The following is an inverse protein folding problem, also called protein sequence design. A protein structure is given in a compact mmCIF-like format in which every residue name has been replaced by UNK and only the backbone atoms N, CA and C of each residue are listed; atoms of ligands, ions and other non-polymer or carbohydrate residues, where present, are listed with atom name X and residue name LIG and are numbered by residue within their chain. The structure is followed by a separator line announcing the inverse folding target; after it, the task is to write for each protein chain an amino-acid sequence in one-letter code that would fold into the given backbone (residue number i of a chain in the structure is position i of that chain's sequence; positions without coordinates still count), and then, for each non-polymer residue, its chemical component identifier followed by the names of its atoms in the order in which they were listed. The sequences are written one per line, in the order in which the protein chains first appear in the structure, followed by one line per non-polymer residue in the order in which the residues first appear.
data_IF_660032981831
#
_entry.id   IF_660032981831
#
_cell.length_a   1.000
_cell.length_b   1.000
_cell.length_c   1.000
_cell.angle_alpha   90.00
_cell.angle_beta   90.00
_cell.angle_gamma   90.00
#
_symmetry.space_group_name_H-M   'P 1'
#
loop_
_entity.id
_entity.type
_entity.pdbx_description
1 polymer ?
#
# COMPACT_ATOMS: atom_id res chain seq x y z
N UNK A 1 11.75 -64.08 -7.74
CA UNK A 1 11.25 -63.38 -8.97
C UNK A 1 11.51 -62.20 -8.31
N UNK A 2 12.00 -61.29 -9.08
CA UNK A 2 12.09 -59.60 -8.40
C UNK A 2 11.01 -58.72 -8.67
N UNK A 3 10.42 -58.62 -7.62
CA UNK A 3 9.00 -57.70 -7.89
C UNK A 3 9.84 -56.34 -8.60
N UNK A 4 10.11 -55.43 -9.39
CA UNK A 4 9.89 -54.14 -9.62
C UNK A 4 9.14 -53.16 -9.33
N UNK A 5 10.31 -52.21 -8.68
CA UNK A 5 10.12 -50.91 -7.79
C UNK A 5 8.77 -50.23 -8.49
N UNK A 6 7.72 -50.10 -7.26
CA UNK A 6 6.50 -49.71 -7.94
C UNK A 6 6.72 -48.39 -8.07
N UNK A 7 6.09 -48.33 -9.10
CA UNK A 7 6.58 -46.53 -10.06
C UNK A 7 5.74 -45.63 -8.48
N UNK A 8 6.47 -44.53 -7.74
CA UNK A 8 6.09 -43.52 -6.83
C UNK A 8 5.13 -42.64 -7.15
N UNK A 9 5.36 -42.61 -8.49
CA UNK A 9 5.34 -40.98 -9.17
C UNK A 9 3.17 -40.72 -8.60
N UNK A 10 3.32 -39.26 -8.32
CA UNK A 10 2.16 -39.30 -8.17
C UNK A 10 1.42 -39.56 -6.67
N UNK A 11 2.74 -40.19 -5.42
CA UNK A 11 2.44 -40.75 -4.19
C UNK A 11 3.13 -40.34 -3.55
N UNK A 12 2.66 -39.76 -1.96
CA UNK A 12 3.58 -39.00 -1.10
C UNK A 12 3.25 -40.00 0.57
N UNK A 13 3.91 -40.13 1.05
CA UNK A 13 3.45 -40.89 2.90
C UNK A 13 4.21 -40.30 3.61
N UNK A 14 3.90 -39.48 4.88
CA UNK A 14 4.39 -39.24 6.57
C UNK A 14 3.64 -39.85 7.39
N UNK A 15 4.16 -39.72 8.36
CA UNK A 15 3.69 -39.66 9.84
C UNK A 15 3.87 -38.49 10.50
N UNK A 16 2.32 -37.46 11.02
CA UNK A 16 2.33 -36.46 11.94
C UNK A 16 2.79 -36.63 12.83
N UNK A 17 3.08 -35.03 13.93
CA UNK A 17 3.40 -34.92 14.90
C UNK A 17 2.40 -35.82 16.01
N UNK A 18 1.42 -36.01 15.92
CA UNK A 18 -0.21 -36.14 16.63
C UNK A 18 0.02 -37.85 16.37
N UNK A 19 1.06 -38.44 15.38
CA UNK A 19 0.85 -39.94 15.15
C UNK A 19 -0.22 -40.74 14.44
N UNK A 20 -0.17 -39.73 13.17
CA UNK A 20 -1.22 -40.31 12.27
C UNK A 20 -0.12 -40.92 11.27
N UNK A 21 -0.87 -41.79 10.95
CA UNK A 21 0.18 -41.83 9.25
C UNK A 21 -0.46 -41.53 8.24
N UNK A 22 -0.20 -40.90 7.07
CA UNK A 22 -1.12 -40.56 6.32
C UNK A 22 -0.10 -40.66 5.02
N UNK A 23 -1.30 -41.25 3.97
CA UNK A 23 -0.84 -40.83 2.52
C UNK A 23 -1.78 -40.21 1.61
N UNK A 24 -1.20 -39.38 0.67
CA UNK A 24 -1.65 -38.63 -0.63
C UNK A 24 -1.57 -39.29 -1.52
N UNK A 25 -2.44 -39.12 -2.35
CA UNK A 25 -2.53 -39.67 -3.97
C UNK A 25 -2.93 -38.90 -4.72
N UNK A 26 -2.11 -38.44 -5.57
CA UNK A 26 -1.92 -37.33 -6.84
C UNK A 26 -2.37 -38.29 -7.99
N UNK A 27 -3.41 -37.50 -8.93
CA UNK A 27 -3.91 -37.77 -10.06
C UNK A 27 -2.65 -38.85 -10.92
N UNK A 28 -1.44 -38.38 -10.79
CA UNK A 28 -0.70 -38.93 -11.39
C UNK A 28 0.11 -40.13 -11.13
N UNK A 29 -0.65 -41.11 -9.53
CA UNK A 29 0.07 -42.03 -9.00
C UNK A 29 -0.96 -43.20 -9.70
N UNK A 30 -2.00 -43.21 -11.05
CA UNK A 30 -2.87 -43.64 -12.32
C UNK A 30 -1.75 -43.53 -13.41
N UNK A 31 -1.01 -44.71 -14.14
CA UNK A 31 -0.47 -43.85 -14.83
C UNK A 31 -0.93 -43.40 -16.59
N UNK A 32 -2.60 -43.70 -16.45
CA UNK A 32 -3.44 -43.78 -17.44
C UNK A 32 -3.78 -42.22 -17.24
N UNK A 33 -3.66 -41.29 -16.35
CA UNK A 33 -3.58 -39.59 -16.17
C UNK A 33 -2.84 -38.82 -16.44
N UNK A 34 -1.37 -39.31 -17.18
CA UNK A 34 -0.32 -38.46 -16.96
C UNK A 34 0.02 -38.09 -18.21
N UNK A 35 -1.20 -38.62 -19.43
CA UNK A 35 -1.08 -37.88 -20.80
C UNK A 35 -1.49 -36.54 -20.54
N UNK A 36 -1.09 -35.39 -21.25
CA UNK A 36 -1.50 -33.96 -21.81
C UNK A 36 -2.96 -34.18 -22.19
N UNK A 37 -3.11 -35.59 -22.96
CA UNK A 37 -4.37 -35.25 -23.50
C UNK A 37 -5.67 -35.43 -22.67
N UNK A 38 -5.24 -36.78 -21.77
CA UNK A 38 -5.92 -36.61 -20.42
C UNK A 38 -6.19 -35.10 -19.33
N UNK A 39 -5.16 -34.59 -19.63
CA UNK A 39 -4.99 -33.37 -18.09
C UNK A 39 -6.49 -32.39 -19.06
N UNK A 40 -6.19 -32.21 -21.12
CA UNK A 40 -7.12 -31.62 -21.51
C UNK A 40 -8.49 -31.65 -21.25
N UNK A 41 -8.76 -33.31 -21.34
CA UNK A 41 -10.07 -33.55 -21.43
C UNK A 41 -10.68 -33.71 -20.37
N UNK A 42 -10.26 -33.89 -18.39
CA UNK A 42 -10.45 -33.14 -17.49
C UNK A 42 -10.56 -31.88 -16.75
N UNK A 43 -9.36 -31.36 -17.97
CA UNK A 43 -9.72 -29.90 -17.60
C UNK A 43 -11.13 -29.17 -18.18
N UNK A 44 -12.08 -30.30 -19.40
CA UNK A 44 -12.79 -29.34 -19.90
C UNK A 44 -14.20 -29.24 -18.29
N UNK A 45 -14.55 -28.32 -18.21
CA UNK A 45 -15.51 -28.01 -17.39
C UNK A 45 -15.46 -27.55 -16.19
N UNK A 46 -13.96 -27.42 -15.58
CA UNK A 46 -13.40 -27.12 -14.29
C UNK A 46 -12.77 -25.50 -14.75
N UNK A 47 -12.60 -24.29 -13.74
CA UNK A 47 -11.77 -23.63 -14.06
C UNK A 47 -10.53 -23.69 -13.43
N UNK A 48 -9.55 -23.22 -13.31
CA UNK A 48 -8.06 -23.40 -13.32
C UNK A 48 -7.99 -23.24 -11.65
N UNK A 49 -9.15 -22.70 -11.02
CA UNK A 49 -9.01 -22.82 -9.60
C UNK A 49 -9.21 -24.56 -9.14
N UNK A 50 -10.58 -25.14 -9.49
CA UNK A 50 -11.51 -26.27 -9.57
C UNK A 50 -10.02 -27.14 -9.84
N UNK A 51 -9.60 -26.71 -11.01
CA UNK A 51 -8.16 -27.97 -11.39
C UNK A 51 -7.15 -27.67 -10.11
N UNK A 52 -6.64 -26.45 -9.70
CA UNK A 52 -5.25 -26.90 -8.82
C UNK A 52 -5.72 -27.59 -7.64
N UNK A 53 -7.10 -27.15 -6.86
CA UNK A 53 -7.74 -27.83 -5.80
C UNK A 53 -8.02 -28.74 -5.91
N UNK A 54 -8.72 -29.55 -6.71
CA UNK A 54 -9.13 -31.09 -7.11
C UNK A 54 -7.83 -32.00 -7.35
N UNK A 55 -7.04 -31.50 -8.33
CA UNK A 55 -6.21 -32.28 -9.30
C UNK A 55 -4.97 -31.62 -8.78
N UNK A 56 -4.19 -30.72 -8.78
CA UNK A 56 -2.84 -30.28 -8.29
C UNK A 56 -2.79 -30.41 -6.62
N UNK A 57 -3.81 -30.68 -6.40
CA UNK A 57 -3.57 -31.26 -4.25
C UNK A 57 -3.13 -29.70 -3.82
N UNK A 58 -3.35 -28.56 -4.39
CA UNK A 58 -2.94 -27.29 -4.00
C UNK A 58 -4.00 -26.92 -2.56
N UNK A 59 -2.85 -27.54 -1.28
CA UNK A 59 -3.72 -27.52 0.04
C UNK A 59 -3.13 -25.91 0.73
N UNK A 60 -2.71 -24.93 -0.14
CA UNK A 60 -2.12 -23.57 -0.34
C UNK A 60 -3.17 -22.98 -0.58
N UNK A 61 -4.68 -23.58 -1.06
CA UNK A 61 -5.93 -22.68 -0.80
C UNK A 61 -6.39 -21.92 0.40
N UNK A 62 -5.81 -21.17 0.61
CA UNK A 62 -6.78 -19.67 1.42
C UNK A 62 -7.77 -19.65 0.81
N UNK A 63 -9.43 -19.97 1.39
CA UNK A 63 -11.14 -19.61 0.77
C UNK A 63 -10.39 -18.11 -0.18
N UNK A 64 -11.38 -18.54 -1.27
CA UNK A 64 -11.71 -17.54 -2.18
C UNK A 64 -10.73 -17.49 -3.39
N UNK A 65 -10.89 -16.26 -4.28
CA UNK A 65 -10.15 -16.21 -5.45
C UNK A 65 -8.76 -15.48 -5.33
N UNK A 66 -7.89 -15.72 -5.52
CA UNK A 66 -6.33 -14.61 -5.54
C UNK A 66 -6.67 -13.90 -6.26
N UNK A 67 -6.02 -11.91 -5.30
CA UNK A 67 -6.67 -11.17 -6.27
C UNK A 67 -5.41 -11.07 -7.58
N UNK A 68 -4.36 -11.42 -7.17
CA UNK A 68 -2.93 -10.89 -8.42
C UNK A 68 -2.57 -12.24 -8.92
N UNK A 69 -3.38 -13.54 -8.88
CA UNK A 69 -2.81 -14.64 -9.36
C UNK A 69 -2.71 -14.81 -10.78
N UNK A 70 -2.64 -13.78 -11.57
CA UNK A 70 -2.35 -13.75 -13.16
C UNK A 70 -1.24 -13.04 -12.95
N UNK A 71 -0.97 -11.77 -12.64
CA UNK A 71 0.27 -10.87 -12.25
C UNK A 71 1.24 -11.49 -11.76
N UNK A 72 1.14 -12.18 -10.27
CA UNK A 72 2.37 -12.41 -9.25
C UNK A 72 3.19 -14.32 -9.32
N UNK A 73 4.51 -13.99 -9.50
CA UNK A 73 5.32 -15.04 -9.65
C UNK A 73 6.75 -14.20 -8.73
N UNK A 74 6.31 -15.07 -7.65
CA UNK A 74 6.75 -15.12 -6.53
C UNK A 74 8.72 -15.15 -6.79
N UNK A 75 9.13 -16.37 -7.83
CA UNK A 75 10.00 -16.51 -8.30
C UNK A 75 10.92 -15.16 -8.98
N UNK A 76 9.89 -14.43 -9.47
CA UNK A 76 10.39 -13.09 -10.64
C UNK A 76 10.00 -11.44 -9.84
N UNK A 77 8.70 -11.83 -8.62
CA UNK A 77 8.83 -10.63 -7.90
C UNK A 77 9.35 -10.37 -6.57
N UNK A 78 10.16 -11.55 -5.80
CA UNK A 78 10.42 -11.56 -4.70
C UNK A 78 11.95 -11.61 -5.24
N UNK A 79 12.54 -10.29 -4.78
CA UNK A 79 14.11 -10.27 -4.68
C UNK A 79 15.29 -11.18 -4.00
N UNK A 80 15.83 -12.01 -4.95
CA UNK A 80 17.06 -13.04 -4.25
C UNK A 80 17.96 -12.38 -3.53
N UNK A 81 18.19 -11.07 -3.61
CA UNK A 81 19.16 -10.14 -2.75
C UNK A 81 18.32 -9.16 -1.82
N UNK A 82 18.52 -8.54 -0.89
CA UNK A 82 17.85 -7.57 -0.32
C UNK A 82 18.37 -6.03 -1.31
N UNK A 83 17.37 -5.45 -1.55
CA UNK A 83 16.89 -4.58 -2.60
C UNK A 83 17.17 -2.90 -1.59
N UNK A 84 18.46 -2.69 -1.74
CA UNK A 84 19.15 -1.32 -1.80
C UNK A 84 18.43 -0.05 -1.72
N UNK A 85 18.18 0.49 -0.22
CA UNK A 85 17.47 2.35 -0.68
C UNK A 85 18.28 2.68 -1.50
N UNK A 86 18.21 3.84 -2.58
CA UNK A 86 18.67 4.80 -2.95
C UNK A 86 18.40 6.29 -2.31
N UNK A 87 19.19 7.06 -1.62
CA UNK A 87 19.10 7.96 -0.45
C UNK A 87 18.99 9.28 -1.32
N UNK A 88 19.25 9.31 -2.88
CA UNK A 88 18.62 10.43 -3.53
C UNK A 88 17.21 10.73 -4.25
N UNK A 89 16.68 9.05 -4.03
CA UNK A 89 15.32 8.77 -4.70
C UNK A 89 13.91 8.93 -3.34
N UNK A 90 13.54 9.72 -3.14
CA UNK A 90 11.99 9.58 -1.97
C UNK A 90 11.81 8.12 -1.87
N UNK A 91 11.52 7.57 -0.86
CA UNK A 91 10.90 6.57 0.00
C UNK A 91 9.45 7.35 0.03
N UNK A 92 8.75 6.17 -1.25
CA UNK A 92 7.20 6.38 -1.20
C UNK A 92 6.79 5.49 -0.15
N UNK A 93 5.71 5.90 1.18
CA UNK A 93 4.92 5.02 1.80
C UNK A 93 3.65 5.23 1.35
N UNK A 94 3.40 4.22 1.37
CA UNK A 94 1.86 3.85 1.28
C UNK A 94 0.98 3.56 2.52
N UNK A 95 -0.19 3.78 2.92
CA UNK A 95 -0.95 3.29 4.11
C UNK A 95 -2.38 3.47 4.04
N UNK A 96 -2.23 2.59 4.88
CA UNK A 96 -4.06 1.98 5.10
C UNK A 96 -4.11 2.28 6.61
N UNK A 97 -5.51 3.03 6.87
CA UNK A 97 -6.07 3.34 7.77
C UNK A 97 -6.97 2.33 8.69
N UNK A 98 -6.95 2.09 10.18
CA UNK A 98 -8.16 1.35 11.09
C UNK A 98 -7.66 1.19 11.65
N UNK A 99 -8.09 0.11 12.25
CA UNK A 99 -7.87 -0.62 14.03
C UNK A 99 -6.65 -1.06 13.71
N UNK A 100 -5.90 -1.53 12.26
CA UNK A 100 -4.34 -2.01 12.15
C UNK A 100 -4.35 -1.92 10.95
N UNK A 101 -3.36 -0.17 11.36
CA UNK A 101 -3.13 0.46 10.59
C UNK A 101 -1.71 0.26 9.94
N UNK A 102 -1.15 0.14 8.58
CA UNK A 102 -0.50 -0.81 7.59
C UNK A 102 0.46 0.64 6.90
N UNK A 103 1.63 0.39 6.93
CA UNK A 103 2.66 1.32 5.57
C UNK A 103 3.85 0.58 5.05
N UNK A 104 3.47 0.87 3.97
CA UNK A 104 4.79 0.27 2.77
C UNK A 104 5.93 1.30 2.31
N UNK A 105 6.92 0.81 2.65
CA UNK A 105 8.04 1.71 2.06
C UNK A 105 7.95 0.94 1.04
N UNK A 106 8.47 2.12 -0.54
CA UNK A 106 8.91 1.38 -1.68
C UNK A 106 9.64 2.42 -2.29
N UNK A 107 10.25 2.73 -3.46
CA UNK A 107 11.13 3.59 -4.59
C UNK A 107 10.75 3.48 -5.92
N UNK A 108 10.43 4.35 -6.42
CA UNK A 108 10.16 3.97 -7.94
C UNK A 108 11.74 4.71 -8.01
N UNK A 109 12.16 4.13 -8.93
CA UNK A 109 13.74 4.21 -9.21
C UNK A 109 13.84 4.60 -10.70
N UNK A 110 15.35 5.50 -10.73
CA UNK A 110 15.48 5.81 -12.27
C UNK A 110 14.82 5.65 -13.29
N UNK A 111 15.37 3.93 -13.12
CA UNK A 111 15.14 2.97 -14.14
C UNK A 111 14.05 2.35 -14.42
N UNK A 112 12.70 2.93 -13.97
CA UNK A 112 11.68 3.01 -14.63
C UNK A 112 11.28 1.49 -13.17
N UNK A 113 11.97 0.85 -12.23
CA UNK A 113 11.34 0.22 -11.57
C UNK A 113 10.69 0.29 -10.25
N UNK A 114 9.87 -0.19 -9.58
CA UNK A 114 9.30 0.18 -8.33
C UNK A 114 9.79 -1.14 -7.63
N UNK A 115 10.54 -0.66 -6.37
CA UNK A 115 10.94 -1.39 -5.47
C UNK A 115 10.30 -1.46 -4.42
N UNK A 116 9.71 -2.44 -3.12
CA UNK A 116 9.30 -2.40 -1.98
C UNK A 116 10.34 -3.00 -1.59
N UNK A 117 10.59 -2.06 -0.43
CA UNK A 117 11.44 -2.14 0.64
C UNK A 117 11.58 -2.64 2.12
N UNK A 118 10.11 -2.33 2.30
CA UNK A 118 9.84 -2.66 4.03
C UNK A 118 8.30 -2.62 4.00
N UNK A 119 7.70 -3.43 4.93
CA UNK A 119 6.59 -3.67 5.55
C UNK A 119 6.75 -3.12 6.83
N UNK A 120 5.17 -2.52 7.46
CA UNK A 120 5.03 -2.52 9.09
C UNK A 120 3.12 -2.92 8.93
N UNK A 121 2.63 -3.10 10.31
CA UNK A 121 1.63 -3.45 10.32
C UNK A 121 1.42 -3.44 11.63
N UNK A 122 0.47 -2.34 12.36
CA UNK A 122 -0.01 -2.43 13.85
C UNK A 122 -0.93 -3.29 14.00
N UNK A 123 -0.70 -4.03 15.36
CA UNK A 123 -1.20 -4.97 16.36
C UNK A 123 -2.31 -4.33 16.76
N UNK A 124 -3.66 -4.32 16.54
CA UNK A 124 -4.52 -3.25 18.02
C UNK A 124 -3.56 -2.44 18.18
N UNK A 125 -3.64 -1.01 17.18
CA UNK A 125 -3.31 -0.17 17.26
C UNK A 125 -3.41 1.03 16.72
N UNK A 126 -3.43 2.31 17.31
CA UNK A 126 -3.82 3.39 16.12
C UNK A 126 -2.90 4.06 15.54
N UNK A 127 -3.41 5.01 14.39
CA UNK A 127 -2.25 5.32 13.62
C UNK A 127 -1.46 6.10 14.52
N UNK A 128 -1.37 6.90 15.23
CA UNK A 128 -0.31 8.10 16.31
C UNK A 128 0.47 6.84 16.52
N UNK A 129 0.73 5.67 17.33
CA UNK A 129 1.44 4.59 17.52
C UNK A 129 2.00 4.43 16.40
N UNK A 130 1.63 3.89 15.33
CA UNK A 130 2.57 3.13 14.13
C UNK A 130 3.44 4.06 13.99
N UNK A 131 2.96 5.81 13.36
CA UNK A 131 3.71 6.46 13.27
C UNK A 131 4.89 6.28 14.24
N UNK A 132 4.97 6.48 15.29
CA UNK A 132 5.78 6.65 16.78
C UNK A 132 6.79 5.39 16.32
N UNK A 133 6.15 4.49 16.32
CA UNK A 133 6.94 3.06 16.09
C UNK A 133 8.00 3.29 14.42
N UNK A 134 7.29 3.61 13.68
CA UNK A 134 7.87 4.07 12.38
C UNK A 134 9.23 5.03 12.42
N UNK A 135 9.05 6.12 13.24
CA UNK A 135 10.14 7.21 13.67
C UNK A 135 11.28 6.24 13.90
N UNK A 136 10.78 5.54 15.06
CA UNK A 136 11.94 5.06 15.48
C UNK A 136 12.76 3.98 15.25
N UNK A 137 11.92 2.78 14.67
CA UNK A 137 12.65 1.80 13.84
C UNK A 137 12.99 1.60 12.61
N UNK A 138 11.95 2.65 12.17
CA UNK A 138 12.00 2.59 10.12
C UNK A 138 12.69 3.60 9.84
N UNK A 139 12.77 4.58 10.04
CA UNK A 139 13.24 5.91 9.17
C UNK A 139 14.57 6.08 9.56
N UNK A 140 15.46 5.33 10.89
CA UNK A 140 17.07 5.49 11.16
C UNK A 140 17.40 4.19 9.91
N UNK A 141 16.46 3.16 9.18
CA UNK A 141 17.10 2.35 8.32
C UNK A 141 16.88 3.35 6.84
N UNK A 142 16.92 4.72 6.79
CA UNK A 142 16.85 5.07 5.79
C UNK A 142 16.98 6.36 5.64
N UNK A 143 18.62 6.53 6.17
CA UNK A 143 19.11 8.09 6.50
C UNK A 143 19.07 8.86 5.28
N UNK A 144 19.02 10.12 5.31
CA UNK A 144 18.58 11.17 4.37
C UNK A 144 17.76 11.09 3.31
N UNK A 145 16.70 9.97 3.67
CA UNK A 145 15.96 9.92 2.65
C UNK A 145 14.91 10.63 2.81
N UNK A 146 14.20 11.61 1.92
CA UNK A 146 13.17 12.39 1.57
C UNK A 146 11.76 11.25 1.85
N UNK A 147 10.47 11.58 2.28
CA UNK A 147 9.88 10.69 2.00
C UNK A 147 8.21 11.64 1.33
N UNK A 148 7.40 10.48 1.05
CA UNK A 148 6.39 11.22 0.66
C UNK A 148 5.41 9.82 1.06
N UNK A 149 3.75 10.54 0.97
CA UNK A 149 3.23 9.40 1.80
C UNK A 149 1.58 9.82 1.01
N UNK A 150 1.06 8.44 0.83
CA UNK A 150 0.09 8.22 -0.29
C UNK A 150 -0.78 7.48 1.33
N UNK A 151 -2.29 7.73 0.92
CA UNK A 151 -3.05 7.15 1.79
C UNK A 151 -4.58 7.08 1.28
N UNK A 152 -5.92 6.19 1.82
CA UNK A 152 -6.90 6.55 1.35
C UNK A 152 -7.57 7.80 1.70
N UNK A 153 -8.41 8.50 0.62
CA UNK A 153 -8.58 9.85 1.02
C UNK A 153 -10.06 10.00 2.95
N UNK A 154 -10.07 8.64 2.73
CA UNK A 154 -11.38 8.83 4.08
C UNK A 154 -10.54 9.10 5.00
N UNK A 155 -9.24 8.85 4.91
CA UNK A 155 -8.21 9.24 6.46
C UNK A 155 -8.43 10.85 6.77
N UNK A 156 -8.89 11.26 5.81
CA UNK A 156 -9.19 13.11 6.06
C UNK A 156 -10.59 13.54 6.37
N UNK A 157 -11.46 12.39 6.40
CA UNK A 157 -12.72 12.39 7.77
C UNK A 157 -12.18 12.21 9.00
N UNK A 158 -13.18 13.08 9.59
CA UNK A 158 -13.15 13.12 11.15
C UNK A 158 -13.11 11.50 11.57
N UNK A 159 -12.44 10.93 12.29
CA UNK A 159 -12.57 9.59 13.20
C UNK A 159 -13.59 9.51 13.97
N UNK A 160 -14.53 7.93 14.39
CA UNK A 160 -15.38 8.45 14.98
C UNK A 160 -15.00 8.34 16.52
N UNK A 161 -13.42 8.31 17.15
CA UNK A 161 -13.08 8.13 18.21
C UNK A 161 -12.02 8.95 18.93
N UNK A 162 -11.72 9.97 17.87
CA UNK A 162 -11.04 11.08 17.88
C UNK A 162 -10.98 12.08 17.15
N UNK A 163 -11.31 13.50 17.73
CA UNK A 163 -11.78 14.16 17.11
C UNK A 163 -10.77 15.18 15.62
N UNK A 164 -9.67 14.40 15.86
CA UNK A 164 -8.72 14.55 14.66
C UNK A 164 -8.50 13.38 13.82
N UNK A 165 -8.51 13.62 12.33
CA UNK A 165 -8.24 12.88 11.11
C UNK A 165 -7.27 12.09 11.46
N UNK A 166 -6.96 10.62 10.76
CA UNK A 166 -5.91 10.30 10.30
C UNK A 166 -4.39 10.87 9.70
N UNK A 167 -4.96 11.71 8.64
CA UNK A 167 -4.19 12.40 7.93
C UNK A 167 -3.61 13.83 8.92
N UNK A 168 -4.60 14.25 9.88
CA UNK A 168 -3.53 15.09 11.02
C UNK A 168 -2.74 14.94 11.85
N UNK A 169 -3.06 13.18 12.10
CA UNK A 169 -2.28 12.89 13.32
C UNK A 169 -1.04 12.48 12.68
N UNK A 170 -0.77 11.82 11.57
CA UNK A 170 0.25 11.45 10.68
C UNK A 170 1.49 13.26 10.28
N UNK A 171 0.32 14.26 9.76
CA UNK A 171 1.57 15.39 9.59
C UNK A 171 2.16 15.90 11.13
N UNK A 172 1.28 15.82 12.27
CA UNK A 172 1.55 15.89 13.59
C UNK A 172 2.93 15.07 13.88
N UNK A 173 2.90 13.75 13.83
CA UNK A 173 3.86 12.74 14.43
C UNK A 173 4.82 12.53 13.11
N UNK A 174 5.00 13.12 12.11
CA UNK A 174 5.84 13.07 10.93
C UNK A 174 6.03 14.07 10.27
N UNK A 175 5.71 14.69 10.56
CA UNK A 175 5.81 16.54 10.05
C UNK A 175 5.65 16.53 8.50
N UNK A 176 4.71 16.02 7.53
CA UNK A 176 4.39 15.96 6.24
C UNK A 176 3.05 15.04 6.60
N UNK A 177 2.15 16.15 5.74
CA UNK A 177 0.57 16.13 4.82
C UNK A 177 0.93 14.39 3.75
N UNK A 178 -0.01 13.82 4.21
CA UNK A 178 -0.07 12.37 3.10
C UNK A 178 -0.75 13.17 1.83
N UNK A 179 -0.48 12.58 0.70
CA UNK A 179 -1.12 12.86 -0.65
C UNK A 179 -2.51 11.92 -0.32
N UNK A 180 -3.37 12.30 -1.18
CA UNK A 180 -4.73 11.68 -0.83
C UNK A 180 -4.27 10.49 -2.73
N UNK A 181 -4.32 9.01 -2.06
CA UNK A 181 -4.77 7.68 -3.29
C UNK A 181 -6.16 8.51 -4.06
N UNK A 182 -5.79 6.86 -5.12
CA UNK A 182 -7.28 7.31 -5.53
C UNK A 182 -7.71 6.22 -5.01
N UNK A 183 -8.99 6.18 -4.74
CA UNK A 183 -10.29 5.15 -3.76
C UNK A 183 -10.58 4.40 -4.78
N UNK A 184 -10.75 3.93 -5.97
CA UNK A 184 -11.75 3.03 -6.92
C UNK A 184 -10.86 2.21 -7.56
N UNK A 185 -11.36 0.96 -6.77
CA UNK A 185 -10.77 -0.35 -6.88
C UNK A 185 -10.10 -0.96 -7.66
N UNK A 186 -10.94 -0.65 -9.12
CA UNK A 186 -10.20 -1.12 -10.03
C UNK A 186 -9.09 -0.09 -10.37
N UNK A 187 -9.24 0.52 -10.58
CA UNK A 187 -8.01 1.92 -10.84
C UNK A 187 -6.41 0.88 -10.06
N UNK A 188 -6.90 1.03 -8.45
CA UNK A 188 -6.28 0.59 -7.90
C UNK A 188 -5.37 -1.14 -8.48
N UNK A 189 -6.31 -1.75 -8.57
CA UNK A 189 -6.27 -3.26 -9.14
C UNK A 189 -5.42 -3.29 -10.23
N UNK A 190 -5.76 -2.32 -11.33
CA UNK A 190 -4.56 -2.30 -12.92
C UNK A 190 -3.61 -1.58 -12.43
N UNK A 191 -3.33 -0.44 -11.08
CA UNK A 191 -1.67 -0.22 -11.29
C UNK A 191 -1.51 -1.14 -11.22
N UNK A 192 -2.04 -1.73 -9.65
CA UNK A 192 -0.70 -2.78 -8.97
C UNK A 192 -0.49 -3.89 -10.12
N UNK A 193 -1.46 -4.70 -11.36
CA UNK A 193 -1.00 -5.28 -12.23
C UNK A 193 -0.22 -4.84 -13.02
N UNK A 194 -0.15 -3.66 -14.05
CA UNK A 194 0.49 -3.12 -14.46
C UNK A 194 2.12 -3.70 -14.29
N UNK A 195 2.42 -2.76 -13.02
CA UNK A 195 3.76 -2.62 -12.35
C UNK A 195 4.24 -4.07 -12.24
N UNK A 196 3.48 -5.87 -11.94
CA UNK A 196 3.43 -6.51 -11.96
C UNK A 196 4.08 -7.75 -13.53
N UNK A 197 2.91 -6.95 -13.91
CA UNK A 197 3.15 -7.80 -15.76
C UNK A 197 4.26 -6.81 -16.43
N UNK A 198 4.80 -5.48 -15.55
CA UNK A 198 5.64 -5.06 -16.73
C UNK A 198 6.93 -5.29 -16.61
N UNK A 199 7.89 -5.64 -17.96
CA UNK A 199 9.14 -5.87 -17.63
C UNK A 199 10.17 -4.53 -18.68
N UNK A 200 11.16 -4.39 -18.08
CA UNK A 200 12.38 -3.25 -18.84
C UNK A 200 12.32 -3.89 -20.32
N UNK A 201 13.37 -2.95 -21.19
CA UNK A 201 13.28 -3.47 -22.70
C UNK A 201 14.51 -5.03 -22.27
N UNK A 202 15.56 -4.87 -21.35
CA UNK A 202 16.35 -5.94 -20.70
C UNK A 202 15.76 -7.14 -20.05
N UNK A 203 14.50 -7.28 -20.40
CA UNK A 203 13.30 -8.17 -19.34
C UNK A 203 13.26 -8.27 -17.82
N UNK A 204 14.33 -7.10 -17.26
CA UNK A 204 14.14 -7.02 -15.83
C UNK A 204 12.45 -6.66 -15.48
N UNK A 205 12.08 -7.12 -14.42
CA UNK A 205 10.84 -6.77 -13.92
C UNK A 205 10.93 -5.55 -13.21
N UNK A 206 9.63 -5.20 -13.43
CA UNK A 206 9.91 -3.49 -13.08
C UNK A 206 9.02 -3.52 -11.58
N UNK A 207 8.61 -4.69 -11.14
CA UNK A 207 8.43 -4.52 -9.89
C UNK A 207 8.94 -5.60 -9.11
N UNK A 208 9.91 -5.09 -7.48
CA UNK A 208 10.59 -6.14 -7.12
C UNK A 208 9.93 -6.03 -5.77
N UNK A 209 9.94 -6.90 -4.60
CA UNK A 209 10.07 -6.47 -2.85
C UNK A 209 11.40 -7.42 -2.40
N UNK A 210 11.36 -6.74 -1.31
CA UNK A 210 12.80 -7.37 -0.44
C UNK A 210 11.50 -8.43 0.12
N UNK A 211 12.68 -9.88 0.36
CA UNK A 211 12.33 -11.10 0.70
C UNK A 211 11.71 -10.73 2.56
N UNK A 212 11.87 -9.63 3.49
CA UNK A 212 11.53 -9.25 4.97
C UNK A 212 10.25 -8.52 4.72
N UNK A 213 9.56 -8.55 3.04
CA UNK A 213 8.13 -8.05 3.66
C UNK A 213 7.12 -9.17 3.22
N UNK A 214 7.33 -9.93 4.32
CA UNK A 214 6.52 -11.65 4.93
C UNK A 214 4.89 -11.22 4.64
N UNK A 215 3.93 -10.31 4.98
CA UNK A 215 2.74 -10.29 4.94
C UNK A 215 2.62 -9.80 3.78
N UNK A 216 2.99 -9.04 3.18
CA UNK A 216 2.22 -8.44 1.92
C UNK A 216 2.91 -9.66 0.88
N UNK A 217 4.40 -10.44 0.86
CA UNK A 217 3.91 -11.82 0.60
C UNK A 217 2.97 -12.70 0.58
N UNK A 218 2.54 -13.08 1.55
CA UNK A 218 2.00 -14.06 1.98
C UNK A 218 0.31 -13.35 0.98
N UNK A 219 -0.06 -12.15 1.54
CA UNK A 219 -1.46 -11.31 0.67
C UNK A 219 -0.87 -11.52 -1.13
N UNK A 220 -0.04 -11.52 -1.81
CA UNK A 220 0.27 -11.79 -3.30
C UNK A 220 0.00 -13.44 -3.45
N UNK A 221 0.59 -14.27 -2.60
CA UNK A 221 0.67 -15.66 -2.78
C UNK A 221 -0.80 -16.30 -2.77
N UNK A 222 -1.84 -15.31 -2.46
CA UNK A 222 -3.20 -15.91 -1.72
C UNK A 222 -3.75 -15.55 -0.86
N UNK A 223 -3.56 -15.10 -0.07
CA UNK A 223 -4.14 -14.85 1.37
C UNK A 223 -4.82 -13.33 1.09
N UNK A 224 -4.32 -12.52 0.43
CA UNK A 224 -5.39 -11.65 -0.28
C UNK A 224 -6.30 -11.91 -1.34
N UNK A 225 -7.67 -12.06 -1.43
CA UNK A 225 -8.25 -12.85 -2.05
C UNK A 225 -10.20 -12.19 -2.18
N UNK A 226 -10.42 -12.60 -3.60
CA UNK A 226 -12.17 -12.45 -3.73
C UNK A 226 -12.56 -13.63 -2.48
N UNK A 227 -13.47 -13.06 -2.18
CA UNK A 227 -14.55 -14.00 -0.74
C UNK A 227 -15.57 -14.79 -2.29
N UNK A 228 -15.68 -16.32 -2.10
CA UNK A 228 -16.55 -17.23 -2.83
C UNK A 228 -18.19 -16.66 -2.09
N UNK A 229 -18.88 -16.14 -3.09
CA UNK A 229 -20.56 -16.61 -3.05
C UNK A 229 -20.87 -17.90 -3.09
N UNK A 230 -22.54 -17.65 -3.43
CA UNK A 230 -23.27 -18.70 -3.70
C UNK A 230 -23.06 -18.90 -5.37
N UNK A 231 -23.44 -20.22 -5.75
CA UNK A 231 -22.82 -20.44 -6.99
C UNK A 231 -21.65 -20.77 -7.84
N UNK A 232 -20.58 -20.26 -7.40
CA UNK A 232 -19.19 -19.95 -8.01
C UNK A 232 -18.75 -18.39 -8.27
N UNK A 233 -19.49 -17.87 -7.74
CA UNK A 233 -19.40 -16.65 -8.02
C UNK A 233 -18.49 -15.90 -6.75
N UNK A 234 -17.60 -14.56 -7.63
CA UNK A 234 -16.89 -14.11 -6.27
C UNK A 234 -17.34 -12.55 -5.84
N UNK A 235 -17.26 -11.87 -4.92
CA UNK A 235 -17.33 -10.78 -5.07
C UNK A 235 -16.08 -9.66 -5.35
N UNK A 236 -17.18 -8.64 -5.89
CA UNK A 236 -15.75 -7.79 -6.56
C UNK A 236 -15.05 -7.11 -6.00
N UNK A 237 -14.86 -7.20 -4.69
CA UNK A 237 -13.80 -6.62 -3.82
C UNK A 237 -13.28 -7.44 -3.05
N UNK A 238 -12.00 -7.79 -2.90
CA UNK A 238 -11.28 -8.44 -2.09
C UNK A 238 -12.20 -8.53 -0.51
N UNK A 239 -11.58 -9.71 0.17
CA UNK A 239 -12.16 -10.09 1.24
C UNK A 239 -11.17 -9.22 2.10
N UNK A 240 -12.01 -8.03 3.19
CA UNK A 240 -10.94 -7.70 4.18
C UNK A 240 -10.71 -8.54 5.44
N UNK A 241 -9.67 -8.53 5.19
CA UNK A 241 -8.85 -9.59 6.22
C UNK A 241 -7.41 -9.06 6.95
N UNK A 242 -6.62 -10.11 7.76
CA UNK A 242 -5.21 -9.25 8.53
C UNK A 242 -4.23 -8.77 7.47
N UNK A 243 -4.40 -9.52 6.11
CA UNK A 243 -3.64 -9.07 4.88
C UNK A 243 -3.46 -8.52 4.17
N UNK A 244 -5.02 -7.60 3.84
CA UNK A 244 -5.60 -6.43 2.87
C UNK A 244 -5.29 -5.17 3.32
N UNK A 245 -4.53 -5.00 4.70
CA UNK A 245 -4.08 -3.39 4.97
C UNK A 245 -2.87 -3.33 4.28
N UNK A 246 -1.77 -4.00 4.12
CA UNK A 246 -0.61 -3.79 3.81
C UNK A 246 -0.89 -4.03 1.86
N UNK A 247 -1.52 -4.59 1.83
CA UNK A 247 -2.00 -4.97 0.21
C UNK A 247 -2.93 -3.21 0.09
N UNK A 248 -3.64 -3.20 0.47
CA UNK A 248 -4.32 -1.67 0.35
C UNK A 248 -3.52 -0.61 0.54
N UNK A 249 -2.41 -0.46 1.52
CA UNK A 249 -1.26 0.27 1.74
C UNK A 249 -0.57 0.55 0.44
N UNK A 250 0.02 -0.97 -0.21
CA UNK A 250 0.59 -0.80 -1.60
C UNK A 250 -0.17 -0.24 -2.67
N UNK A 251 -1.40 -0.20 -2.71
CA UNK A 251 -2.20 0.14 -3.92
C UNK A 251 -2.03 1.88 -4.19
N UNK A 252 -2.08 2.42 -3.20
CA UNK A 252 -2.18 3.87 -3.06
C UNK A 252 -1.01 4.64 -3.79
N UNK A 253 0.45 4.09 -3.36
CA UNK A 253 1.49 4.70 -4.59
C UNK A 253 1.59 3.86 -5.91
N UNK A 254 1.09 2.93 -6.27
CA UNK A 254 0.96 1.97 -7.43
C UNK A 254 0.22 3.25 -7.84
N UNK A 255 -1.04 3.72 -7.80
CA UNK A 255 -1.74 4.56 -8.33
C UNK A 255 -1.13 5.84 -9.18
N UNK A 256 -0.16 6.25 -8.25
CA UNK A 256 0.55 7.90 -8.24
C UNK A 256 1.85 7.75 -9.18
N UNK A 257 2.01 6.26 -9.61
CA UNK A 257 3.24 6.57 -10.65
C UNK A 257 2.62 5.40 -11.83
N UNK A 258 1.80 6.08 -12.62
CA UNK A 258 1.03 4.35 -13.27
C UNK A 258 2.11 4.43 -14.61
N UNK A 259 2.99 3.39 -15.17
CA UNK A 259 3.32 3.16 -16.19
C UNK A 259 2.68 4.01 -17.79
N UNK A 260 3.45 4.95 -18.64
CA UNK A 260 3.29 5.76 -19.17
C UNK A 260 2.60 7.19 -19.38
N UNK A 261 2.53 7.89 -17.54
CA UNK A 261 1.68 9.09 -17.29
C UNK A 261 3.64 10.00 -16.62
N UNK A 262 4.19 9.05 -16.97
CA UNK A 262 5.68 10.14 -16.32
C UNK A 262 5.99 9.81 -14.82
N UNK A 263 7.25 9.84 -14.68
CA UNK A 263 7.15 9.65 -12.86
C UNK A 263 6.71 11.04 -12.86
N UNK A 264 5.08 11.33 -12.11
CA UNK A 264 4.52 12.27 -11.14
C UNK A 264 5.16 12.15 -9.67
N UNK A 265 6.52 12.57 -9.79
CA UNK A 265 6.81 12.94 -8.82
C UNK A 265 5.96 14.01 -8.34
N UNK A 266 5.43 13.61 -7.29
CA UNK A 266 4.22 14.51 -6.55
C UNK A 266 5.15 15.79 -6.35
N UNK A 267 5.22 17.19 -7.04
CA UNK A 267 6.27 18.40 -6.41
C UNK A 267 6.64 18.14 -4.91
N UNK A 268 7.45 18.27 -4.63
CA UNK A 268 8.20 18.67 -3.16
C UNK A 268 7.90 19.12 -2.70
N UNK A 269 7.44 19.83 -1.31
CA UNK A 269 6.88 20.92 -0.53
C UNK A 269 7.19 21.92 -1.74
N UNK A 270 8.82 22.36 -2.16
CA UNK A 270 8.94 23.55 -2.51
C UNK A 270 8.83 24.09 -4.11
N UNK A 271 8.39 22.30 -4.29
CA UNK A 271 7.79 22.41 -6.26
C UNK A 271 6.25 22.44 -6.23
N UNK A 272 5.48 22.27 -5.10
CA UNK A 272 4.34 22.54 -5.00
C UNK A 272 4.02 24.19 -5.52
N UNK A 273 4.51 24.97 -5.47
CA UNK A 273 4.63 26.17 -5.08
C UNK A 273 4.44 26.87 -7.10
N UNK A 274 4.93 25.76 -7.76
CA UNK A 274 5.09 25.98 -9.31
C UNK A 274 4.53 24.92 -9.89
N UNK A 275 3.12 24.43 -9.48
CA UNK A 275 2.18 23.58 -10.23
C UNK A 275 0.80 24.73 -10.55
N UNK A 276 0.82 24.71 -11.78
CA UNK A 276 -0.96 25.43 -12.86
C UNK A 276 -1.54 24.88 -11.71
N UNK A 277 -2.27 24.85 -10.91
CA UNK A 277 -3.09 24.67 -10.40
C UNK A 277 -4.51 25.45 -10.51
N UNK A 278 -5.92 24.95 -10.58
CA UNK A 278 -6.63 26.03 -10.92
C UNK A 278 -7.43 26.39 -9.46
N UNK A 279 -6.58 26.53 -8.59
CA UNK A 279 -6.91 25.79 -7.06
C UNK A 279 -7.56 26.22 -6.44
N UNK A 280 -8.08 24.43 -6.02
CA UNK A 280 -9.69 24.57 -5.31
C UNK A 280 -9.61 24.93 -3.99
N UNK A 281 -9.54 25.85 -2.78
CA UNK A 281 -9.36 26.37 -1.63
C UNK A 281 -9.97 25.78 -1.02
N UNK A 282 -9.86 24.82 0.47
CA UNK A 282 -10.93 24.37 1.31
C UNK A 282 -10.44 24.75 2.71
N UNK A 283 -10.89 25.14 3.51
CA UNK A 283 -10.07 25.57 5.09
C UNK A 283 -9.65 24.72 5.97
N UNK A 284 -8.51 24.73 6.42
CA UNK A 284 -8.00 23.89 7.03
C UNK A 284 -8.30 23.68 8.64
N UNK A 285 -9.62 22.31 9.12
CA UNK A 285 -9.67 22.20 10.00
C UNK A 285 -8.24 21.93 11.36
N UNK A 286 -6.86 21.58 10.75
CA UNK A 286 -6.29 21.53 11.52
C UNK A 286 -5.27 22.60 11.96
N UNK A 287 -5.52 23.22 11.54
CA UNK A 287 -4.70 24.58 12.16
C UNK A 287 -5.87 25.98 11.35
N UNK A 288 -5.76 27.05 12.49
CA UNK A 288 -7.44 28.52 12.15
C UNK A 288 -6.26 29.14 11.34
N UNK A 289 -6.42 29.16 10.43
CA UNK A 289 -6.49 30.73 9.49
C UNK A 289 -5.62 30.04 8.32
N UNK A 290 -5.32 28.81 8.15
CA UNK A 290 -4.81 28.31 7.32
C UNK A 290 -5.97 27.41 6.34
N UNK A 291 -5.44 27.68 4.41
CA UNK A 291 -6.44 26.97 3.86
C UNK A 291 -5.51 26.05 2.86
N UNK A 292 -5.94 24.83 2.23
CA UNK A 292 -5.09 23.98 1.66
C UNK A 292 -6.14 23.95 0.41
N UNK A 293 -5.35 23.67 -1.06
CA UNK A 293 -5.56 22.84 -2.52
C UNK A 293 -6.42 22.08 -2.02
N UNK A 294 -7.44 22.14 -2.47
CA UNK A 294 -8.02 20.18 -2.86
C UNK A 294 -7.26 19.37 -3.56
N UNK A 295 -6.95 19.98 -4.91
CA UNK A 295 -6.27 19.62 -6.50
C UNK A 295 -4.68 19.08 -5.82
N UNK A 296 -3.95 20.20 -5.15
CA UNK A 296 -2.64 19.73 -5.22
C UNK A 296 -2.05 19.89 -3.81
N UNK A 297 -2.83 19.66 -2.70
CA UNK A 297 -2.32 19.78 -1.57
C UNK A 297 -1.31 21.05 -0.83
N UNK A 298 -1.30 22.16 -1.80
CA UNK A 298 -1.02 23.43 -1.04
C UNK A 298 -1.55 23.49 -0.25
N UNK A 299 -0.73 24.55 0.80
CA UNK A 299 -1.35 25.22 2.07
C UNK A 299 -0.90 26.58 1.98
N UNK A 300 -2.03 27.80 2.07
CA UNK A 300 -1.70 28.85 2.65
C UNK A 300 -1.96 29.38 3.82
N UNK A 301 -1.77 30.77 4.03
CA UNK A 301 -2.73 31.44 4.97
C UNK A 301 -3.56 32.25 4.30
N UNK A 302 -4.92 32.01 5.27
CA UNK A 302 -6.32 32.63 4.64
C UNK A 302 -6.12 34.45 4.39
N UNK A 303 -6.64 34.94 3.52
CA UNK A 303 -6.97 36.16 3.26
C UNK A 303 -7.21 37.02 3.95
N UNK A 304 -7.74 36.75 4.94
CA UNK A 304 -8.14 37.06 6.47
C UNK A 304 -7.07 37.47 7.24
N UNK A 305 -6.54 36.22 7.40
CA UNK A 305 -5.10 36.64 8.20
C UNK A 305 -3.94 37.15 7.81
N UNK A 306 -3.98 37.34 6.66
CA UNK A 306 -3.09 38.06 5.53
C UNK A 306 -3.32 39.69 6.38
N UNK A 307 -4.75 39.82 5.91
CA UNK A 307 -5.15 41.40 6.15
C UNK A 307 -5.12 42.04 7.69
N UNK A 308 -5.12 40.47 8.59
CA UNK A 308 -5.08 40.95 9.78
C UNK A 308 -3.61 40.95 10.19
N UNK A 309 -2.36 40.24 9.64
CA UNK A 309 -0.93 40.75 9.65
C UNK A 309 -0.23 41.92 9.13
N UNK A 310 -1.28 42.17 7.69
CA UNK A 310 -0.86 43.34 7.26
C UNK A 310 -1.25 44.88 7.66
N UNK A 311 -2.07 44.70 9.07
CA UNK A 311 -3.02 45.47 9.79
C UNK A 311 -2.08 46.03 10.66
N UNK A 312 -1.76 44.48 11.48
CA UNK A 312 -0.57 44.40 12.91
C UNK A 312 0.53 45.25 12.23
N UNK A 313 1.94 44.62 11.00
CA UNK A 313 2.98 45.53 10.48
C UNK A 313 2.28 46.76 9.96
N UNK A 314 1.08 47.31 9.47
CA UNK A 314 1.21 49.02 9.75
C UNK A 314 1.07 49.09 11.06
N UNK A 315 0.25 48.90 11.69
CA UNK A 315 -0.01 49.31 13.07
C UNK A 315 1.31 49.31 13.92
N UNK A 316 2.13 48.49 13.85
CA UNK A 316 3.55 48.67 14.38
C UNK A 316 4.55 49.71 13.72
N UNK A 317 4.59 49.71 12.98
CA UNK A 317 5.30 51.00 12.05
C UNK A 317 4.81 52.28 11.99
N UNK A 318 3.56 52.50 12.91
CA UNK A 318 2.79 53.48 13.49
C UNK A 318 2.82 54.00 14.83
N UNK A 319 3.14 53.14 15.42
CA UNK A 319 3.55 53.43 17.17
C UNK A 319 2.38 53.92 17.63
N UNK A 320 0.72 53.12 17.33
CA UNK A 320 -0.55 53.53 17.67
C UNK A 320 -1.05 52.01 18.13
N UNK A 321 -0.40 51.34 18.68
CA UNK A 321 -1.36 50.03 19.20
C UNK A 321 -1.78 50.42 20.88
N UNK A 322 -2.84 50.63 21.14
CA UNK A 322 -2.99 50.49 23.08
C UNK A 322 -2.80 49.29 23.47
N UNK A 323 -2.15 48.56 24.76
CA UNK A 323 -1.74 47.58 25.32
C UNK A 323 -3.46 46.66 25.13
N UNK A 324 -4.44 47.40 24.91
CA UNK A 324 -5.68 46.43 24.79
C UNK A 324 -6.07 45.67 23.50
N UNK A 325 -5.45 46.18 22.49
CA UNK A 325 -5.74 45.36 21.27
C UNK A 325 -3.90 44.28 21.18
N UNK A 326 -3.36 44.71 21.65
CA UNK A 326 -2.08 43.84 21.90
C UNK A 326 -2.59 42.85 22.58
N UNK A 327 -2.96 42.90 23.73
CA UNK A 327 -3.19 41.91 24.53
C UNK A 327 -4.50 41.05 24.01
N UNK A 328 -5.78 41.70 23.35
CA UNK A 328 -6.85 41.11 22.52
C UNK A 328 -5.87 39.79 21.50
N UNK A 329 -5.26 40.13 20.69
CA UNK A 329 -4.39 39.97 19.47
C UNK A 329 -3.50 38.85 20.31
N UNK A 330 -2.63 38.54 21.64
CA UNK A 330 -2.06 37.67 22.27
C UNK A 330 -2.98 36.56 22.64
N UNK A 331 -4.12 36.97 22.99
CA UNK A 331 -5.60 35.67 23.51
C UNK A 331 -5.67 35.29 22.59
N UNK A 332 -5.49 35.06 21.18
CA UNK A 332 -6.06 34.73 19.92
C UNK A 332 -4.97 33.98 19.55
N UNK A 333 -3.78 34.38 20.21
CA UNK A 333 -2.34 33.44 19.34
C UNK A 333 -1.94 33.86 18.32
N UNK A 334 -2.05 35.34 18.01
CA UNK A 334 -1.70 35.80 16.64
C UNK A 334 -0.30 36.67 16.43
N UNK A 335 0.02 37.11 18.31
CA UNK A 335 1.21 37.93 17.78
C UNK A 335 1.54 37.74 19.44
N UNK A 336 3.16 37.25 19.55
CA UNK A 336 3.91 36.62 20.39
C UNK A 336 4.97 37.50 21.28
#
# INVERSE_FOLDING_TARGET
MSVALTDQTGLREWTTDAGFHVLQIHYTADPDKRSEEWKRQARQGLDDLGWDREFELNWSSVEGLPVFRHAWESEVHVAKTPLAYLPEIPVVRGWDFGLMPACVFSQFTPGGRWNVLAEVQGLHTGIRSLCRLIKAEYLPRFPGAKYEDYCDPAGFSQSQTDEKTCAEIMAEELGQWPNRGIQTWTERYDAVSEWLRGETEDGTPLFQMNSCCHILKQGFEGAYHYREMAEGRFKEEPEKNRFSHLQDALQYPATCNRLGQGLVLHPTPEQRGKIDCPHEWVESGAVAGMRVCWRCGQAEKNEADLELEALAQRADRFGEIGEDVIDHLRELGIYR
#
